data_IF_087789678892
#
_entry.id   IF_087789678892
#
_cell.length_a   1.000
_cell.length_b   1.000
_cell.length_c   1.000
_cell.angle_alpha   90.00
_cell.angle_beta   90.00
_cell.angle_gamma   90.00
#
_symmetry.space_group_name_H-M   'P 1'
#
loop_
_entity.id
_entity.type
_entity.pdbx_description
1 polymer ?
#
# COMPACT_ATOMS: atom_id res chain seq x y z
N UNK A 1 -4.38 0.42 -23.07
CA UNK A 1 -5.60 0.44 -21.85
C UNK A 1 -5.18 -0.32 -20.64
N UNK A 2 -4.15 -0.96 -20.18
CA UNK A 2 -3.95 -1.15 -19.03
C UNK A 2 -3.23 0.33 -18.55
N UNK A 3 -2.92 1.43 -18.73
CA UNK A 3 -3.13 2.71 -17.89
C UNK A 3 -4.32 3.24 -17.53
N UNK A 4 -5.21 2.94 -17.93
CA UNK A 4 -6.61 3.95 -18.14
C UNK A 4 -6.95 3.08 -16.60
N UNK A 5 -6.97 2.01 -16.53
CA UNK A 5 -7.29 0.54 -15.64
C UNK A 5 -6.54 1.21 -14.51
N UNK A 6 -5.57 1.11 -14.35
CA UNK A 6 -4.07 1.89 -13.58
C UNK A 6 -4.74 2.62 -12.61
N UNK A 7 -4.58 3.64 -13.84
CA UNK A 7 -5.15 5.23 -13.17
C UNK A 7 -6.53 5.18 -12.49
N UNK A 8 -7.39 4.67 -13.12
CA UNK A 8 -8.77 4.20 -11.91
C UNK A 8 -8.84 3.81 -10.77
N UNK A 9 -7.58 2.66 -10.62
CA UNK A 9 -7.41 1.68 -9.70
C UNK A 9 -7.02 2.90 -8.68
N UNK A 10 -5.72 3.25 -9.03
CA UNK A 10 -5.36 3.93 -8.13
C UNK A 10 -6.27 5.38 -7.38
N UNK A 11 -7.17 5.52 -8.37
CA UNK A 11 -7.84 6.81 -7.63
C UNK A 11 -8.84 6.33 -6.73
N UNK A 12 -9.57 5.07 -7.46
CA UNK A 12 -10.43 4.25 -6.45
C UNK A 12 -10.44 4.15 -4.85
N UNK A 13 -8.57 3.23 -5.00
CA UNK A 13 -8.55 3.10 -3.61
C UNK A 13 -8.02 4.43 -3.07
N UNK A 14 -7.78 5.65 -3.35
CA UNK A 14 -7.27 6.98 -2.81
C UNK A 14 -8.88 7.30 -1.97
N UNK A 15 -9.67 7.44 -2.90
CA UNK A 15 -10.63 7.65 -2.57
C UNK A 15 -11.60 7.18 -0.85
N UNK A 16 -11.51 5.36 -1.54
CA UNK A 16 -11.80 4.62 -0.22
C UNK A 16 -11.29 5.15 0.86
N UNK A 17 -10.15 5.50 0.63
CA UNK A 17 -9.05 6.18 1.93
C UNK A 17 -9.40 6.69 2.43
N UNK A 18 -9.67 8.09 1.98
CA UNK A 18 -10.56 9.65 2.11
C UNK A 18 -11.85 9.10 2.81
N UNK A 19 -12.86 7.89 2.06
CA UNK A 19 -14.06 7.97 2.64
C UNK A 19 -13.93 7.24 4.03
N UNK A 20 -12.86 6.12 4.35
CA UNK A 20 -12.53 5.39 5.31
C UNK A 20 -12.37 6.60 6.51
N UNK A 21 -11.27 7.35 6.44
CA UNK A 21 -11.28 8.97 7.47
C UNK A 21 -12.40 9.07 7.57
N UNK A 22 -13.35 9.84 7.17
CA UNK A 22 -14.63 10.63 7.31
C UNK A 22 -15.13 9.24 8.56
N UNK A 23 -15.66 7.98 7.60
CA UNK A 23 -16.13 6.95 8.39
C UNK A 23 -15.77 6.69 10.23
N UNK A 24 -14.20 6.71 10.23
CA UNK A 24 -13.86 6.23 11.43
C UNK A 24 -14.10 7.54 12.29
N UNK A 25 -14.38 9.20 11.69
CA UNK A 25 -14.81 10.21 12.69
C UNK A 25 -16.34 9.75 13.01
N UNK A 26 -16.90 9.36 12.24
CA UNK A 26 -18.72 9.22 12.08
C UNK A 26 -18.69 7.90 12.89
N UNK A 27 -17.70 6.95 13.66
CA UNK A 27 -17.82 5.92 14.14
C UNK A 27 -18.49 6.30 15.62
N UNK A 28 -19.40 5.34 16.32
CA UNK A 28 -19.65 5.11 17.85
C UNK A 28 -18.77 4.70 17.76
N UNK A 29 -18.43 4.92 19.35
CA UNK A 29 -16.95 4.19 20.18
C UNK A 29 -17.15 2.67 20.02
N UNK A 30 -18.11 1.81 20.18
CA UNK A 30 -17.90 0.57 19.90
C UNK A 30 -17.85 0.07 18.56
N UNK A 31 -17.62 1.05 17.47
CA UNK A 31 -17.35 0.57 16.18
C UNK A 31 -15.82 1.36 15.71
N UNK A 32 -15.81 2.20 16.79
CA UNK A 32 -14.66 3.18 16.13
C UNK A 32 -13.28 2.15 16.00
N UNK A 33 -12.64 0.78 16.73
CA UNK A 33 -11.75 -0.17 16.43
C UNK A 33 -12.20 -0.66 14.80
N UNK A 34 -12.98 -1.17 14.63
CA UNK A 34 -13.51 -1.59 13.39
C UNK A 34 -13.26 -0.76 11.89
N UNK A 35 -13.57 0.17 12.58
CA UNK A 35 -12.89 1.33 11.59
C UNK A 35 -11.82 1.71 11.20
N UNK A 36 -11.44 2.01 12.49
CA UNK A 36 -9.84 2.06 12.14
C UNK A 36 -8.87 1.45 11.63
N UNK A 37 -9.20 -0.44 11.67
CA UNK A 37 -9.08 -1.51 10.89
C UNK A 37 -9.46 -1.18 9.72
N UNK A 38 -10.35 -1.26 9.32
CA UNK A 38 -11.35 -0.58 8.11
C UNK A 38 -10.29 0.33 7.15
N UNK A 39 -10.17 1.51 7.69
CA UNK A 39 -9.27 3.10 7.62
C UNK A 39 -7.63 2.06 7.00
N UNK A 40 -7.06 1.64 8.28
CA UNK A 40 -6.09 1.17 7.81
C UNK A 40 -5.67 0.12 6.34
N UNK A 41 -6.80 -0.89 6.52
CA UNK A 41 -7.00 -1.43 5.13
C UNK A 41 -6.70 -0.86 3.64
N UNK A 42 -7.65 0.13 4.22
CA UNK A 42 -8.18 1.20 2.67
C UNK A 42 -7.07 1.85 2.59
N UNK A 43 -5.96 2.31 3.20
CA UNK A 43 -4.39 3.02 3.65
C UNK A 43 -3.28 2.03 2.51
N UNK A 44 -3.22 0.90 3.32
CA UNK A 44 -2.77 0.24 2.56
C UNK A 44 -2.88 -0.68 1.18
N UNK A 45 -4.14 -0.40 0.53
CA UNK A 45 -4.63 -0.97 -0.63
C UNK A 45 -4.06 0.61 -1.54
N UNK A 46 -4.43 1.60 -0.67
CA UNK A 46 -4.39 2.89 -1.67
C UNK A 46 -2.18 2.78 -1.94
N UNK A 47 -1.27 2.35 -1.08
CA UNK A 47 -0.20 2.76 -0.97
C UNK A 47 0.11 1.66 -2.19
N UNK A 48 -0.27 0.23 -2.06
CA UNK A 48 -0.06 -0.78 -3.26
C UNK A 48 -0.74 -0.66 -4.67
N UNK A 49 -1.67 0.09 -4.41
CA UNK A 49 -2.21 1.04 -5.72
C UNK A 49 -1.50 2.04 -7.06
N UNK A 50 -0.69 2.98 -5.72
CA UNK A 50 0.28 3.81 -6.16
C UNK A 50 1.46 3.21 -6.60
N UNK A 51 2.08 2.24 -5.99
CA UNK A 51 3.17 1.66 -6.08
C UNK A 51 2.64 0.51 -7.78
N UNK A 52 2.24 0.48 -7.55
CA UNK A 52 1.51 -0.36 -9.24
C UNK A 52 1.34 0.38 -10.06
N UNK A 53 0.72 1.69 -10.14
CA UNK A 53 0.60 2.48 -10.60
C UNK A 53 1.75 2.91 -12.08
N UNK A 54 1.87 2.62 -13.38
CA UNK A 54 2.76 3.10 -14.26
C UNK A 54 3.17 4.32 -14.32
N UNK A 55 4.23 4.62 -14.04
CA UNK A 55 4.59 6.44 -14.25
C UNK A 55 5.94 6.65 -13.85
N UNK A 56 6.55 7.88 -13.70
CA UNK A 56 7.56 8.01 -12.67
C UNK A 56 7.78 8.10 -11.85
N UNK A 57 8.92 8.20 -10.85
CA UNK A 57 8.65 8.14 -9.20
C UNK A 57 8.24 9.22 -8.57
N UNK A 58 8.67 10.71 -10.01
CA UNK A 58 7.90 11.49 -9.17
C UNK A 58 6.46 11.33 -9.06
N UNK A 59 5.80 11.02 -10.20
CA UNK A 59 4.16 10.54 -10.38
C UNK A 59 3.43 9.71 -9.17
N UNK A 60 4.28 8.67 -8.44
CA UNK A 60 4.05 8.26 -7.59
C UNK A 60 4.14 9.34 -6.32
N UNK A 61 4.78 9.97 -6.31
CA UNK A 61 5.11 10.59 -4.84
C UNK A 61 4.26 11.95 -4.78
N UNK A 62 3.87 12.27 -6.26
CA UNK A 62 2.49 13.37 -5.89
C UNK A 62 1.64 12.63 -5.75
N UNK A 63 1.51 11.30 -6.19
CA UNK A 63 0.07 10.48 -5.51
C UNK A 63 0.08 10.09 -4.16
N UNK A 64 1.09 10.06 -3.49
CA UNK A 64 1.43 10.09 -2.18
C UNK A 64 1.13 11.00 -1.02
N UNK A 65 1.65 12.05 -1.97
CA UNK A 65 1.30 13.49 -1.19
C UNK A 65 -0.29 14.04 -1.33
N UNK A 66 -0.55 13.35 -2.43
CA UNK A 66 -2.65 13.67 -2.73
C UNK A 66 -3.17 12.93 -1.56
N UNK A 67 -3.26 11.55 -1.30
CA UNK A 67 -3.21 10.56 -0.33
C UNK A 67 -3.21 11.26 0.83
N UNK A 68 -2.04 11.50 1.49
CA UNK A 68 -2.03 12.34 2.68
C UNK A 68 -2.75 12.89 3.28
N UNK A 69 -2.54 14.72 2.19
CA UNK A 69 -3.26 16.26 2.16
C UNK A 69 -5.09 15.76 2.30
N UNK A 70 -5.14 14.62 1.14
CA UNK A 70 -6.71 14.37 1.27
C UNK A 70 -7.28 13.92 2.47
N UNK A 71 -6.74 12.71 3.22
CA UNK A 71 -6.75 12.00 4.55
C UNK A 71 -7.05 12.73 5.41
N UNK A 72 -6.18 13.46 5.52
CA UNK A 72 -6.02 14.48 6.53
C UNK A 72 -7.03 16.08 6.50
N UNK A 73 -6.98 16.43 5.33
CA UNK A 73 -8.19 17.37 5.03
C UNK A 73 -9.50 16.58 5.88
N UNK A 74 -9.86 15.36 5.24
CA UNK A 74 -11.26 15.00 5.63
C UNK A 74 -11.56 15.05 6.86
N UNK A 75 -10.50 15.27 7.40
CA UNK A 75 -10.33 14.52 9.20
C UNK A 75 -10.68 15.83 10.21
N UNK A 76 -11.64 15.78 11.01
CA UNK A 76 -11.21 16.67 12.18
C UNK A 76 -10.43 16.52 12.45
N UNK A 77 -9.54 15.36 13.27
CA UNK A 77 -8.70 14.94 14.25
C UNK A 77 -6.95 14.31 13.11
N UNK A 78 -6.71 16.07 12.70
CA UNK A 78 -5.41 15.60 11.90
C UNK A 78 -4.28 15.24 12.28
N UNK A 79 -4.21 14.97 13.70
CA UNK A 79 -2.89 14.89 14.37
C UNK A 79 -2.67 12.60 14.19
N UNK A 80 -4.06 12.90 14.86
CA UNK A 80 -4.54 11.25 14.77
C UNK A 80 -4.43 10.85 13.36
N UNK A 81 -4.66 11.56 12.64
CA UNK A 81 -4.44 10.75 11.08
C UNK A 81 -3.30 10.90 10.39
N UNK A 82 -2.54 11.49 10.65
CA UNK A 82 -1.24 11.89 10.51
C UNK A 82 -0.14 10.11 11.34
N UNK A 83 -0.56 10.43 12.51
CA UNK A 83 0.07 9.03 13.37
C UNK A 83 -0.72 7.18 12.05
N UNK A 84 -1.92 7.56 12.09
CA UNK A 84 -2.80 6.71 11.19
C UNK A 84 -1.95 6.06 9.75
N UNK A 85 -1.48 7.70 9.26
CA UNK A 85 -1.18 7.63 8.10
C UNK A 85 0.41 6.92 8.47
N UNK A 86 1.45 7.47 9.04
CA UNK A 86 2.80 6.86 9.74
C UNK A 86 2.93 5.38 9.92
N UNK A 87 1.76 5.04 10.57
CA UNK A 87 1.63 3.56 10.99
C UNK A 87 1.72 2.73 9.54
N UNK A 88 0.47 3.10 9.01
CA UNK A 88 -0.32 2.25 7.41
C UNK A 88 1.34 2.02 6.64
N UNK A 89 2.06 3.64 6.41
CA UNK A 89 3.17 3.68 5.62
C UNK A 89 4.09 2.29 6.35
N UNK A 90 4.54 2.54 7.26
CA UNK A 90 5.45 2.07 8.25
C UNK A 90 5.33 0.30 8.39
N UNK A 91 3.56 -0.02 8.18
CA UNK A 91 3.41 -1.25 7.63
C UNK A 91 3.43 -2.10 6.61
N UNK A 92 3.04 -0.99 5.09
CA UNK A 92 2.99 -1.57 4.15
C UNK A 92 4.90 -1.55 3.90
N UNK A 93 5.85 -0.81 3.79
CA UNK A 93 7.06 -1.14 3.54
C UNK A 93 7.36 -2.16 4.33
N UNK A 94 7.04 -2.84 5.58
CA UNK A 94 7.43 -3.32 6.78
C UNK A 94 6.86 -5.04 5.65
N UNK A 95 6.08 -5.00 5.18
CA UNK A 95 5.50 -6.29 4.31
C UNK A 95 5.85 -6.50 2.88
N UNK A 96 6.55 -4.91 2.45
CA UNK A 96 7.01 -5.30 1.21
C UNK A 96 8.64 -5.55 1.39
N UNK A 97 9.38 -5.36 2.33
CA UNK A 97 10.80 -5.93 3.05
C UNK A 97 10.77 -7.27 3.03
N UNK A 98 9.07 -7.65 3.93
CA UNK A 98 9.32 -9.64 4.22
C UNK A 98 9.25 -10.07 2.53
N UNK A 99 8.07 -9.98 2.15
CA UNK A 99 8.38 -10.25 0.06
C UNK A 99 9.29 -10.39 -0.04
N UNK A 100 10.39 -9.33 0.05
CA UNK A 100 11.73 -9.47 -1.05
C UNK A 100 12.47 -10.15 -0.24
N UNK A 101 12.64 -10.30 1.09
CA UNK A 101 13.30 -11.56 1.37
C UNK A 101 13.10 -12.46 1.45
N UNK A 102 11.66 -13.07 1.80
CA UNK A 102 11.01 -14.14 1.29
C UNK A 102 10.92 -14.69 -0.04
N UNK A 103 11.41 -13.55 -1.15
CA UNK A 103 11.84 -14.31 -2.64
C UNK A 103 13.41 -14.66 -2.69
N UNK A 104 14.20 -14.23 -1.67
CA UNK A 104 16.00 -14.56 -1.77
C UNK A 104 16.21 -16.14 -0.92
N UNK A 105 15.44 -15.91 0.59
CA UNK A 105 14.75 -17.32 1.76
C UNK A 105 14.50 -18.68 0.58
N UNK A 106 13.68 -18.57 -0.56
CA UNK A 106 12.76 -19.57 -1.00
C UNK A 106 13.62 -19.48 -2.69
N UNK A 107 14.67 -18.90 -2.96
CA UNK A 107 15.38 -18.95 -4.20
C UNK A 107 15.87 -20.58 -4.06
N UNK A 108 15.12 -21.31 -4.56
CA UNK A 108 16.04 -22.77 -5.02
C UNK A 108 16.54 -22.55 -6.64
N UNK A 109 17.62 -22.22 -6.20
CA UNK A 109 18.72 -21.74 -7.14
C UNK A 109 18.73 -23.18 -8.19
N UNK A 110 18.33 -23.33 -9.22
CA UNK A 110 18.72 -24.80 -10.18
C UNK A 110 19.89 -24.73 -9.96
N UNK A 111 20.11 -25.75 -9.20
CA UNK A 111 21.79 -26.50 -9.12
C UNK A 111 21.93 -26.49 -10.97
N UNK A 112 23.04 -25.85 -11.11
CA UNK A 112 23.73 -26.00 -12.52
C UNK A 112 23.89 -27.30 -12.58
N UNK A 113 23.46 -28.39 -13.16
CA UNK A 113 23.90 -29.99 -13.74
C UNK A 113 24.89 -29.15 -14.61
N UNK A 114 26.43 -29.30 -14.04
CA UNK A 114 27.29 -28.94 -14.55
C UNK A 114 27.70 -30.42 -15.18
N UNK A 115 27.31 -30.48 -16.75
CA UNK A 115 27.78 -30.85 -17.90
C UNK A 115 29.00 -32.22 -17.09
N UNK A 116 28.59 -33.52 -16.66
CA UNK A 116 29.51 -34.54 -16.33
C UNK A 116 29.60 -35.58 -17.19
N UNK A 117 28.37 -35.72 -18.55
CA UNK A 117 28.71 -36.56 -18.97
C UNK A 117 29.46 -36.40 -20.86
N UNK A 118 30.82 -36.64 -20.38
CA UNK A 118 32.24 -36.75 -21.28
C UNK A 118 32.80 -37.56 -19.99
N UNK A 119 32.95 -38.89 -20.51
CA UNK A 119 34.00 -39.99 -20.35
C UNK A 119 33.48 -40.68 -21.16
N UNK A 120 34.65 -41.40 -21.91
CA UNK A 120 34.83 -42.17 -22.78
C UNK A 120 34.53 -43.78 -22.36
#
# INVERSE_FOLDING_TARGET
>A
MQSREAEVNVFTAIHRAVIGSVNLEAASPSRKSGAEADLHQSLLDAFEAIDNTPGSRTDREGLLASVREQVIAASSDADGMKRMLRDSEQRYLAADLDKTFARYANASLPRSESSNDYSM
#
